data_IF_848934936299
#
_entry.id   IF_848934936299
#
_cell.length_a   1.000
_cell.length_b   1.000
_cell.length_c   1.000
_cell.angle_alpha   90.00
_cell.angle_beta   90.00
_cell.angle_gamma   90.00
#
_symmetry.space_group_name_H-M   'P 1'
#
loop_
_entity.id
_entity.type
_entity.pdbx_description
1 polymer ?
#
# COMPACT_ATOMS: atom_id res chain seq x y z
N UNK A 1 32.14 -17.66 21.08
CA UNK A 1 31.31 -18.00 20.60
C UNK A 1 30.87 -16.87 19.05
N UNK A 2 31.16 -17.65 18.15
CA UNK A 2 31.07 -16.90 16.88
C UNK A 2 29.97 -16.15 16.48
N UNK A 3 29.96 -14.81 16.15
CA UNK A 3 28.55 -13.92 15.95
C UNK A 3 28.05 -14.15 15.13
N UNK A 4 26.95 -14.80 14.77
CA UNK A 4 26.46 -14.97 13.57
C UNK A 4 25.89 -13.66 13.05
N UNK A 5 26.31 -13.46 12.36
CA UNK A 5 25.67 -12.11 11.18
C UNK A 5 24.61 -12.10 10.72
N UNK A 6 23.62 -11.47 10.47
CA UNK A 6 22.39 -11.66 9.81
C UNK A 6 22.57 -10.61 8.37
N UNK A 7 21.98 -11.07 7.39
CA UNK A 7 22.10 -10.43 6.33
C UNK A 7 21.74 -8.93 6.61
N UNK A 8 22.00 -7.95 5.83
CA UNK A 8 21.51 -6.58 5.89
C UNK A 8 20.22 -6.47 5.24
N UNK A 9 19.48 -5.29 5.54
CA UNK A 9 18.16 -5.16 5.14
C UNK A 9 18.24 -4.60 4.17
N UNK A 10 19.13 -4.07 3.91
CA UNK A 10 18.72 -3.16 2.17
C UNK A 10 20.59 -3.80 1.46
N UNK A 11 20.06 -4.46 -0.06
CA UNK A 11 20.71 -4.95 -0.32
C UNK A 11 20.90 -4.82 -1.97
N UNK A 12 21.65 -3.57 -2.25
CA UNK A 12 21.76 -3.11 -3.50
C UNK A 12 23.05 -3.66 -4.33
N UNK A 13 22.46 -4.05 -5.93
CA UNK A 13 23.83 -4.13 -6.38
C UNK A 13 23.83 -3.46 -7.34
N UNK A 14 24.92 -4.04 -8.48
CA UNK A 14 25.00 -3.53 -9.55
C UNK A 14 24.11 -2.78 -10.49
N UNK A 15 22.84 -3.38 -10.21
CA UNK A 15 21.57 -3.48 -11.06
C UNK A 15 21.09 -2.17 -10.63
N UNK A 16 20.83 -1.82 -9.25
CA UNK A 16 20.33 -0.82 -8.73
C UNK A 16 20.99 0.41 -9.27
N UNK A 17 22.66 0.63 -9.08
CA UNK A 17 23.29 1.58 -9.44
C UNK A 17 23.22 1.39 -10.81
N UNK A 18 22.81 0.89 -11.73
CA UNK A 18 22.59 1.06 -13.27
C UNK A 18 21.50 1.51 -13.35
N UNK A 19 20.12 0.96 -12.61
CA UNK A 19 18.72 1.97 -13.35
C UNK A 19 19.44 3.35 -12.58
N UNK A 20 19.61 3.86 -11.59
CA UNK A 20 19.75 5.16 -11.24
C UNK A 20 21.15 6.02 -12.19
N UNK A 21 22.04 5.34 -12.63
CA UNK A 21 22.44 5.88 -13.51
C UNK A 21 22.16 6.38 -15.01
N UNK A 22 21.06 5.08 -15.91
CA UNK A 22 20.02 5.41 -16.90
C UNK A 22 19.21 6.75 -16.66
N UNK A 23 18.46 6.76 -15.53
CA UNK A 23 18.11 7.86 -15.44
C UNK A 23 18.57 9.18 -15.47
N UNK A 24 19.75 9.38 -14.66
CA UNK A 24 20.38 10.51 -14.66
C UNK A 24 21.34 11.01 -16.01
N UNK A 25 21.56 9.83 -16.64
CA UNK A 25 22.53 10.31 -18.20
C UNK A 25 21.14 10.41 -19.24
N UNK A 26 20.01 9.71 -19.01
CA UNK A 26 19.01 10.17 -19.79
C UNK A 26 18.39 11.83 -19.48
N UNK A 27 17.89 12.16 -18.13
CA UNK A 27 18.25 13.56 -17.73
C UNK A 27 19.20 14.68 -18.30
N UNK A 28 20.32 14.39 -18.73
CA UNK A 28 21.33 14.96 -19.32
C UNK A 28 21.32 15.14 -20.31
N UNK A 29 20.41 14.58 -21.36
CA UNK A 29 20.07 15.05 -22.70
C UNK A 29 19.10 15.52 -23.14
N UNK A 30 18.03 15.79 -22.00
CA UNK A 30 16.63 16.21 -22.15
C UNK A 30 15.75 15.81 -21.16
N UNK A 31 14.38 15.96 -21.07
CA UNK A 31 13.37 16.40 -20.31
C UNK A 31 12.53 15.21 -20.14
N UNK A 32 13.17 14.03 -20.75
CA UNK A 32 12.04 12.63 -20.95
C UNK A 32 12.17 12.43 -20.04
N UNK A 33 13.27 12.16 -19.08
CA UNK A 33 13.51 11.37 -18.35
C UNK A 33 12.84 11.49 -16.86
N UNK A 34 12.78 12.95 -16.52
CA UNK A 34 11.44 13.24 -15.34
C UNK A 34 11.04 14.36 -15.20
N UNK A 35 9.94 14.55 -15.79
CA UNK A 35 8.62 15.36 -15.69
C UNK A 35 9.01 16.21 -14.41
N UNK A 36 7.88 17.17 -14.38
CA UNK A 36 8.18 18.24 -13.26
C UNK A 36 7.36 17.47 -11.56
N UNK A 37 6.35 16.32 -12.16
CA UNK A 37 5.51 15.78 -11.60
C UNK A 37 6.16 14.40 -11.16
N UNK A 38 7.24 14.25 -11.33
CA UNK A 38 7.89 12.93 -11.16
C UNK A 38 7.07 11.82 -12.11
N UNK A 39 7.04 12.15 -13.06
CA UNK A 39 6.42 11.02 -13.93
C UNK A 39 7.50 11.12 -15.33
N UNK A 40 7.71 9.49 -15.80
CA UNK A 40 8.85 9.33 -16.28
C UNK A 40 8.71 7.83 -17.36
N UNK A 41 9.45 7.38 -18.12
CA UNK A 41 9.41 6.01 -18.95
C UNK A 41 10.00 4.80 -17.91
N UNK A 42 10.67 4.92 -16.95
CA UNK A 42 10.84 3.95 -16.18
C UNK A 42 9.63 4.00 -15.19
N UNK A 43 9.32 4.94 -14.58
CA UNK A 43 7.79 4.87 -14.17
C UNK A 43 6.70 4.36 -15.17
N UNK A 44 5.97 4.23 -15.81
CA UNK A 44 5.89 4.05 -16.87
C UNK A 44 5.60 1.72 -17.04
N UNK A 45 7.49 2.18 -17.33
CA UNK A 45 8.05 0.64 -17.01
C UNK A 45 6.96 -0.18 -15.72
N UNK A 46 7.64 0.56 -14.79
CA UNK A 46 7.43 -0.12 -13.57
C UNK A 46 6.02 -1.08 -13.12
N UNK A 47 5.13 0.35 -13.84
CA UNK A 47 3.78 0.35 -13.46
C UNK A 47 3.10 -0.90 -14.09
N UNK A 48 3.72 -1.01 -15.48
CA UNK A 48 3.45 -2.02 -16.56
C UNK A 48 3.88 -3.65 -15.58
N UNK A 49 5.22 -3.12 -15.51
CA UNK A 49 5.71 -4.58 -15.52
C UNK A 49 4.88 -5.26 -13.74
N UNK A 50 4.78 -4.13 -13.05
CA UNK A 50 3.82 -4.77 -11.87
C UNK A 50 3.02 -4.91 -12.07
N UNK A 51 1.86 -4.76 -12.80
CA UNK A 51 0.48 -4.99 -13.17
C UNK A 51 0.39 -6.15 -13.85
N UNK A 52 1.65 -6.45 -14.59
CA UNK A 52 2.25 -7.98 -15.12
C UNK A 52 2.13 -9.16 -13.64
N UNK A 53 3.62 -8.44 -13.07
CA UNK A 53 3.63 -9.67 -11.69
C UNK A 53 2.24 -9.78 -11.28
N UNK A 54 1.48 -9.26 -11.22
CA UNK A 54 0.78 -9.43 -9.75
C UNK A 54 -0.91 -9.36 -10.61
N UNK A 55 -0.54 -9.87 -12.03
CA UNK A 55 -2.02 -10.55 -12.46
C UNK A 55 -2.93 -9.03 -13.14
N UNK A 56 -2.83 -7.60 -12.85
CA UNK A 56 -4.05 -6.79 -12.10
C UNK A 56 -4.10 -5.94 -13.48
N UNK A 57 -5.43 -5.27 -13.76
CA UNK A 57 -5.37 -5.00 -15.08
C UNK A 57 -4.24 -2.90 -14.93
N UNK A 58 -4.17 -2.27 -14.28
CA UNK A 58 -3.71 -1.56 -13.81
C UNK A 58 -2.77 -1.36 -12.80
N UNK A 59 -1.65 -1.09 -12.12
CA UNK A 59 -1.16 -0.27 -11.20
C UNK A 59 -0.42 1.37 -11.59
N UNK A 60 -0.15 2.02 -10.03
CA UNK A 60 0.17 3.38 -10.26
C UNK A 60 0.88 3.62 -9.69
N UNK A 61 2.44 4.39 -9.72
CA UNK A 61 3.12 4.18 -8.89
C UNK A 61 3.40 5.77 -8.06
N UNK A 62 3.31 5.69 -6.64
CA UNK A 62 3.04 7.00 -5.70
C UNK A 62 4.23 7.04 -4.75
N UNK A 63 4.42 7.94 -4.12
CA UNK A 63 5.65 8.52 -2.93
C UNK A 63 5.52 7.64 -1.76
N UNK A 64 4.24 6.97 -1.60
CA UNK A 64 4.82 5.66 -0.56
C UNK A 64 3.41 5.07 -0.33
N UNK A 65 3.88 3.91 0.58
CA UNK A 65 2.69 3.01 1.13
C UNK A 65 1.47 3.97 1.60
N UNK A 66 1.66 4.64 2.64
CA UNK A 66 0.99 5.60 3.29
C UNK A 66 0.03 6.67 2.01
N UNK A 67 0.99 7.20 0.87
CA UNK A 67 0.01 7.79 -0.56
C UNK A 67 -0.49 6.92 -1.07
N UNK A 68 -0.37 5.11 -1.16
CA UNK A 68 -0.86 4.64 -2.19
C UNK A 68 -2.50 4.34 -1.23
N UNK A 69 -2.68 4.33 0.28
CA UNK A 69 -3.66 4.04 0.57
C UNK A 69 -4.82 5.35 1.00
N UNK A 70 -3.96 6.61 0.71
CA UNK A 70 -4.73 7.97 0.65
C UNK A 70 -4.77 7.53 -0.73
N UNK A 71 -4.36 7.44 -2.01
CA UNK A 71 -5.05 7.91 -3.58
C UNK A 71 -6.40 6.60 -3.60
N UNK A 72 -6.08 5.55 -3.10
CA UNK A 72 -6.83 4.30 -2.80
C UNK A 72 -8.49 5.15 -2.09
N UNK A 73 -8.25 5.74 -1.46
CA UNK A 73 -9.66 6.10 -0.21
C UNK A 73 -9.88 7.52 -1.27
N UNK A 74 -9.20 8.16 -1.70
CA UNK A 74 -9.31 9.15 -2.66
C UNK A 74 -10.44 9.22 -3.90
N UNK A 75 -9.86 7.57 -4.34
CA UNK A 75 -10.57 7.11 -5.56
C UNK A 75 -11.74 6.91 -5.32
N UNK A 76 -12.32 6.20 -4.57
CA UNK A 76 -13.67 5.90 -3.70
C UNK A 76 -14.61 6.85 -3.41
N UNK A 77 -14.37 7.91 -3.59
CA UNK A 77 -15.07 9.58 -3.16
C UNK A 77 -16.22 9.46 -2.10
N UNK A 78 -15.57 8.83 -1.28
CA UNK A 78 -16.45 8.72 -0.31
C UNK A 78 -17.06 10.42 0.56
N UNK A 79 -18.38 10.46 1.16
CA UNK A 79 -18.78 11.72 2.06
C UNK A 79 -17.84 11.90 2.91
N UNK A 80 -17.45 13.09 3.28
CA UNK A 80 -16.92 13.15 4.87
C UNK A 80 -18.03 12.92 5.73
N UNK A 81 -16.87 11.63 6.86
CA UNK A 81 -17.86 11.05 7.77
C UNK A 81 -18.06 9.67 7.53
N UNK A 82 -18.10 9.31 6.42
CA UNK A 82 -17.96 7.50 6.09
C UNK A 82 -16.81 7.31 7.14
N UNK A 83 -17.11 6.05 7.67
CA UNK A 83 -16.66 5.00 8.27
C UNK A 83 -15.87 4.08 7.50
N UNK A 84 -14.64 3.99 7.57
CA UNK A 84 -13.91 2.64 7.01
C UNK A 84 -13.33 2.18 8.04
N UNK A 85 -13.60 0.74 7.84
CA UNK A 85 -13.45 -0.06 8.98
C UNK A 85 -11.74 -0.71 8.67
N UNK A 86 -10.83 -1.21 9.67
CA UNK A 86 -9.81 -1.67 9.60
C UNK A 86 -9.25 -2.15 11.02
N UNK A 87 -7.77 -2.69 10.99
CA UNK A 87 -7.25 -3.39 12.33
C UNK A 87 -6.73 -2.26 13.15
N UNK A 88 -6.75 -2.82 14.22
CA UNK A 88 -6.30 -1.75 15.09
C UNK A 88 -4.18 -2.62 15.38
N UNK A 89 -4.31 -3.81 14.70
CA UNK A 89 -2.81 -3.83 14.61
C UNK A 89 -2.23 -3.20 13.34
N UNK A 90 -1.37 -2.17 13.52
CA UNK A 90 -1.18 -1.98 11.43
C UNK A 90 -0.26 -1.02 11.94
N UNK A 91 0.59 -0.28 11.33
CA UNK A 91 1.43 1.05 11.15
C UNK A 91 0.67 2.17 10.62
N UNK A 92 0.80 3.57 11.65
CA UNK A 92 0.32 4.69 11.01
C UNK A 92 -0.40 4.66 10.24
N UNK A 93 0.39 4.33 8.76
CA UNK A 93 0.45 5.16 7.51
C UNK A 93 -1.33 4.22 7.18
N UNK A 94 -1.56 2.83 7.96
CA UNK A 94 -2.72 2.61 7.50
C UNK A 94 -4.22 3.57 7.83
N UNK A 95 -3.81 4.15 8.93
CA UNK A 95 -5.44 4.97 9.87
C UNK A 95 -4.98 6.30 9.10
N UNK A 96 -3.60 7.19 8.98
CA UNK A 96 -3.86 8.26 8.58
C UNK A 96 -4.39 8.80 7.40
N UNK A 97 -4.32 7.99 6.59
CA UNK A 97 -5.18 8.45 5.18
C UNK A 97 -6.45 8.38 5.46
N UNK A 98 -7.02 7.36 6.25
CA UNK A 98 -8.77 7.45 6.67
C UNK A 98 -8.97 9.06 7.10
N UNK A 99 -8.23 9.20 8.14
CA UNK A 99 -8.60 10.80 8.75
C UNK A 99 -8.38 11.78 7.63
N UNK A 100 -7.29 12.00 7.09
CA UNK A 100 -6.83 12.82 5.68
C UNK A 100 -7.93 12.92 4.85
N UNK A 101 -9.20 12.11 4.72
CA UNK A 101 -9.99 11.70 3.46
C UNK A 101 -11.42 12.06 4.36
N UNK A 102 -11.14 12.78 5.84
CA UNK A 102 -12.29 13.14 6.95
C UNK A 102 -13.03 12.07 6.54
N UNK A 103 -12.91 10.78 6.62
CA UNK A 103 -13.20 9.27 6.90
C UNK A 103 -13.25 9.10 8.59
N UNK A 104 -13.60 8.14 9.19
CA UNK A 104 -14.12 7.58 10.48
C UNK A 104 -13.27 6.03 10.47
N UNK A 105 -12.38 6.36 11.30
CA UNK A 105 -11.48 4.87 11.31
C UNK A 105 -12.32 3.82 12.21
N UNK A 106 -12.78 2.97 11.77
CA UNK A 106 -13.81 1.83 12.44
C UNK A 106 -12.54 0.41 13.17
N UNK A 107 -12.16 0.76 14.51
CA UNK A 107 -11.45 -0.20 14.78
C UNK A 107 -12.20 -1.92 14.76
N UNK A 108 -11.75 -2.86 13.88
CA UNK A 108 -12.53 -4.17 14.15
C UNK A 108 -11.20 -5.32 14.87
N UNK A 109 -11.66 -6.01 15.83
CA UNK A 109 -10.09 -6.74 16.33
C UNK A 109 -9.91 -8.00 15.60
N UNK A 110 -9.17 -8.37 16.30
CA UNK A 110 -8.27 -9.60 15.50
C UNK A 110 -8.36 -10.67 15.63
N UNK A 111 -7.95 -11.63 14.73
CA UNK A 111 -7.76 -13.31 15.09
C UNK A 111 -6.74 -13.39 16.19
N UNK A 112 -6.77 -14.21 17.35
CA UNK A 112 -5.53 -14.20 18.26
C UNK A 112 -4.43 -14.69 17.19
N UNK A 113 -4.67 -16.20 16.57
CA UNK A 113 -3.58 -17.12 16.20
C UNK A 113 -2.55 -15.72 15.29
N UNK A 114 -3.45 -15.67 14.08
CA UNK A 114 -3.04 -14.40 12.53
C UNK A 114 -2.78 -13.08 13.30
N UNK A 115 -3.14 -12.75 13.83
CA UNK A 115 -3.23 -10.98 14.55
C UNK A 115 -4.02 -10.45 13.01
N UNK A 116 -4.44 -10.80 12.13
CA UNK A 116 -5.26 -10.46 11.43
C UNK A 116 -6.50 -9.76 11.18
N UNK A 117 -7.26 -8.80 10.60
CA UNK A 117 -9.16 -8.29 10.86
C UNK A 117 -9.29 -9.51 10.74
N UNK A 118 -10.11 -9.91 11.81
CA UNK A 118 -11.03 -11.06 12.25
C UNK A 118 -12.92 -10.55 11.37
N UNK A 119 -12.87 -11.58 10.62
CA UNK A 119 -13.78 -11.47 9.59
C UNK A 119 -15.73 -11.57 10.49
N UNK A 120 -15.72 -12.28 11.39
CA UNK A 120 -16.90 -11.81 12.66
C UNK A 120 -17.12 -10.45 13.05
N UNK A 121 -15.23 -9.79 13.76
CA UNK A 121 -15.42 -8.45 14.20
C UNK A 121 -15.45 -7.79 13.05
N UNK A 122 -15.15 -7.71 11.62
CA UNK A 122 -15.74 -6.88 11.21
C UNK A 122 -17.27 -6.73 10.45
N UNK A 123 -17.87 -7.79 10.57
CA UNK A 123 -19.70 -7.77 10.89
C UNK A 123 -20.33 -7.03 11.76
N UNK A 124 -20.06 -7.33 12.79
CA UNK A 124 -20.36 -6.49 14.37
C UNK A 124 -20.05 -5.30 14.31
N UNK A 125 -19.13 -4.69 13.69
CA UNK A 125 -18.74 -3.04 12.85
C UNK A 125 -19.13 -2.51 11.81
N UNK A 126 -20.19 -3.50 11.35
CA UNK A 126 -20.42 -2.53 9.91
C UNK A 126 -21.89 -1.56 10.42
N UNK A 127 -21.91 -0.66 10.38
CA UNK A 127 -22.96 0.43 10.27
C UNK A 127 -23.45 0.60 8.81
N UNK A 128 -24.78 1.79 9.39
CA UNK A 128 -25.40 2.18 7.74
C UNK A 128 -23.91 3.22 7.40
N UNK A 129 -23.11 3.95 8.24
CA UNK A 129 -21.86 4.51 7.31
C UNK A 129 -20.80 3.99 6.91
N UNK A 130 -20.93 2.65 7.14
CA UNK A 130 -19.57 1.79 6.68
C UNK A 130 -19.82 1.66 5.27
N UNK A 131 -18.40 2.59 4.48
CA UNK A 131 -18.19 2.92 3.28
C UNK A 131 -17.23 1.80 2.46
N UNK A 132 -15.88 1.17 3.48
CA UNK A 132 -14.56 0.61 2.95
C UNK A 132 -14.91 -0.30 4.17
N UNK A 133 -13.48 -1.02 3.98
CA UNK A 133 -12.74 -2.25 4.36
C UNK A 133 -11.38 -1.78 4.12
N UNK A 134 -10.35 -1.70 5.19
CA UNK A 134 -8.98 -1.98 4.86
C UNK A 134 -8.29 -2.95 5.20
N UNK A 135 -7.87 -3.95 5.10
CA UNK A 135 -6.92 -5.20 5.42
C UNK A 135 -5.97 -5.00 5.52
N UNK A 136 -5.36 -5.67 6.14
CA UNK A 136 -3.62 -5.41 6.71
C UNK A 136 -3.28 -6.92 6.70
N UNK A 137 -2.23 -7.28 5.62
CA UNK A 137 -1.81 -8.48 5.65
C UNK A 137 -0.82 -8.66 6.72
N UNK A 138 -0.69 -8.78 7.89
CA UNK A 138 0.83 -8.84 8.91
C UNK A 138 1.75 -9.08 8.93
N UNK A 139 3.10 -8.55 8.85
CA UNK A 139 4.01 -9.81 9.06
C UNK A 139 4.20 -10.42 8.07
N UNK A 140 3.48 -9.98 6.60
CA UNK A 140 3.84 -10.93 5.13
C UNK A 140 2.88 -12.05 5.66
N UNK A 141 1.57 -12.52 5.93
CA UNK A 141 1.19 -13.56 6.29
C UNK A 141 -0.62 -12.76 5.80
N UNK A 142 -1.06 -13.16 5.02
CA UNK A 142 -2.10 -12.61 4.50
C UNK A 142 -3.46 -13.13 5.44
N UNK A 143 -4.77 -12.17 5.24
CA UNK A 143 -5.83 -12.20 5.70
C UNK A 143 -6.71 -13.16 4.91
N UNK A 144 -7.55 -13.66 5.75
CA UNK A 144 -8.91 -14.97 5.35
C UNK A 144 -9.41 -14.07 4.41
N UNK A 145 -9.14 -13.79 3.12
CA UNK A 145 -9.97 -13.03 2.38
C UNK A 145 -11.31 -13.18 1.59
N UNK A 146 -11.53 -14.80 1.84
CA UNK A 146 -12.66 -15.58 1.30
C UNK A 146 -14.05 -14.92 2.06
N UNK A 147 -14.01 -15.12 3.78
CA UNK A 147 -15.16 -14.54 4.34
C UNK A 147 -14.94 -13.15 4.21
N UNK A 148 -14.09 -11.96 3.87
CA UNK A 148 -14.03 -10.77 4.13
C UNK A 148 -15.12 -10.27 2.76
N UNK A 149 -14.66 -10.95 1.49
CA UNK A 149 -15.14 -10.72 0.18
C UNK A 149 -16.74 -11.21 0.07
N UNK A 150 -17.08 -11.82 0.85
CA UNK A 150 -18.60 -12.64 0.86
C UNK A 150 -19.48 -11.50 1.12
#
# INVERSE_FOLDING_TARGET
MERITFPPRIIFDEREKSAILRVVEKTMTGPEAIDMYGRGPEVASYEREFADYFGVRFAAAVSSGTAAIHSAIGALRLDPGSEIITTPITDPGTVAPILMQNCIPIFADVDYETLNLSPESIEKNITEKTKAIIVVHLAGQPCDMDPIMS
#
